data_IF_871932762392
#
_entry.id   IF_871932762392
#
_cell.length_a   1.000
_cell.length_b   1.000
_cell.length_c   1.000
_cell.angle_alpha   90.00
_cell.angle_beta   90.00
_cell.angle_gamma   90.00
#
_symmetry.space_group_name_H-M   'P 1'
#
loop_
_entity.id
_entity.type
_entity.pdbx_description
1 polymer ?
#
# COMPACT_ATOMS: atom_id res chain seq x y z
N UNK A 1 18.92 -4.52 9.86
CA UNK A 1 18.26 -5.86 9.64
C UNK A 1 18.21 -6.48 10.63
N UNK A 2 20.08 -6.87 11.12
CA UNK A 2 20.25 -7.57 12.62
C UNK A 2 18.80 -7.45 13.34
N UNK A 3 18.73 -6.50 13.84
CA UNK A 3 17.68 -5.88 15.31
C UNK A 3 16.50 -6.11 15.18
N UNK A 4 16.34 -6.01 13.86
CA UNK A 4 14.55 -6.33 13.47
C UNK A 4 14.50 -7.88 13.51
N UNK A 5 15.37 -8.35 12.94
CA UNK A 5 15.43 -10.06 12.56
C UNK A 5 15.34 -10.41 14.10
N UNK A 6 16.11 -9.63 14.84
CA UNK A 6 16.10 -10.53 16.46
C UNK A 6 14.77 -10.03 17.39
N UNK A 7 14.08 -9.08 16.72
CA UNK A 7 12.90 -8.47 18.03
C UNK A 7 11.61 -9.11 16.93
N UNK A 8 11.56 -10.46 15.98
CA UNK A 8 10.54 -10.88 15.72
C UNK A 8 10.63 -11.49 15.61
N UNK A 9 11.65 -12.74 16.25
CA UNK A 9 12.02 -13.97 16.48
C UNK A 9 11.04 -14.53 16.40
N UNK A 10 10.44 -14.63 18.01
CA UNK A 10 9.38 -15.05 18.73
C UNK A 10 8.30 -13.90 18.57
N UNK A 11 8.32 -13.44 17.57
CA UNK A 11 6.59 -13.63 17.02
C UNK A 11 6.18 -14.31 16.11
N UNK A 12 4.79 -14.10 16.20
CA UNK A 12 3.83 -14.79 15.27
C UNK A 12 3.13 -14.22 14.03
N UNK A 13 2.71 -12.86 14.39
CA UNK A 13 2.00 -11.87 13.82
C UNK A 13 3.34 -10.84 13.56
N UNK A 14 3.06 -9.98 12.48
CA UNK A 14 4.02 -8.66 12.49
C UNK A 14 2.85 -7.89 11.22
N UNK A 15 2.91 -7.22 11.80
CA UNK A 15 1.08 -5.61 11.60
C UNK A 15 2.42 -4.89 10.93
N UNK A 16 2.67 -4.23 9.64
CA UNK A 16 3.25 -3.38 9.07
C UNK A 16 2.32 -2.22 8.33
N UNK A 17 2.17 -0.83 9.28
CA UNK A 17 1.43 0.29 8.72
C UNK A 17 2.44 1.24 7.08
N UNK A 18 1.85 1.32 6.12
CA UNK A 18 2.00 2.11 4.98
C UNK A 18 1.35 3.22 4.44
N UNK A 19 1.51 4.44 4.56
CA UNK A 19 1.59 5.94 4.73
C UNK A 19 1.14 5.95 3.33
N UNK A 20 0.08 7.11 2.85
CA UNK A 20 -0.52 7.96 1.48
C UNK A 20 0.89 9.03 1.44
N UNK A 21 0.68 9.78 0.70
CA UNK A 21 1.04 10.85 -0.11
C UNK A 21 0.77 12.17 1.22
N UNK A 22 1.53 12.95 0.86
CA UNK A 22 1.57 14.39 1.35
C UNK A 22 1.41 14.15 3.33
N UNK A 23 1.65 13.00 3.72
CA UNK A 23 1.68 13.13 4.91
C UNK A 23 3.33 13.03 5.86
N UNK A 24 3.08 14.00 6.34
CA UNK A 24 4.35 13.63 7.53
C UNK A 24 4.74 12.74 8.14
N UNK A 25 5.79 12.73 8.70
CA UNK A 25 6.14 11.57 9.86
C UNK A 25 5.18 11.75 11.35
N UNK A 26 5.34 12.87 11.78
CA UNK A 26 4.08 12.83 13.21
C UNK A 26 2.42 12.52 12.74
N UNK A 27 2.07 12.80 11.55
CA UNK A 27 0.61 12.72 11.12
C UNK A 27 0.52 11.30 10.63
N UNK A 28 1.48 10.58 10.10
CA UNK A 28 1.31 9.05 10.31
C UNK A 28 1.52 8.39 11.04
N UNK A 29 2.72 8.87 12.16
CA UNK A 29 2.88 8.31 13.56
C UNK A 29 1.38 7.91 14.44
N UNK A 30 0.85 9.65 14.80
CA UNK A 30 -0.72 9.81 14.98
C UNK A 30 -1.74 9.04 14.64
N UNK A 31 -1.75 8.55 12.84
CA UNK A 31 -2.28 7.42 12.41
C UNK A 31 -2.54 6.17 12.76
N UNK A 32 -0.93 6.01 12.82
CA UNK A 32 -0.49 4.70 13.15
C UNK A 32 -1.16 4.15 14.67
N UNK A 33 -1.32 4.85 15.61
CA UNK A 33 -1.34 4.94 16.87
C UNK A 33 -2.45 4.37 17.13
N UNK A 34 -3.66 5.60 16.37
CA UNK A 34 -5.28 5.40 16.86
C UNK A 34 -5.52 3.96 15.75
N UNK A 35 -5.05 3.76 14.51
CA UNK A 35 -5.17 2.26 14.09
C UNK A 35 -4.92 1.09 15.10
N UNK A 36 -3.32 1.33 15.72
CA UNK A 36 -3.22 0.13 16.96
C UNK A 36 -4.13 -0.10 18.07
N UNK A 37 -4.80 0.95 18.56
CA UNK A 37 -5.72 1.18 19.60
C UNK A 37 -7.13 0.71 18.90
N UNK A 38 -7.27 0.07 18.20
CA UNK A 38 -8.53 -0.73 17.54
C UNK A 38 -8.34 -1.94 17.28
N UNK A 39 -7.25 -2.74 17.91
CA UNK A 39 -6.44 -3.82 17.40
C UNK A 39 -6.59 -4.68 19.29
N UNK A 40 -6.57 -5.95 18.66
CA UNK A 40 -6.40 -6.76 19.59
C UNK A 40 -4.87 -7.53 19.94
N UNK A 41 -3.69 -6.32 20.48
CA UNK A 41 -2.72 -6.51 19.75
C UNK A 41 -1.67 -7.75 21.20
N UNK A 42 -1.23 -8.40 21.15
CA UNK A 42 -0.37 -9.49 21.78
C UNK A 42 0.93 -9.03 21.69
N UNK A 43 1.43 -8.01 22.94
CA UNK A 43 2.89 -7.62 22.68
C UNK A 43 4.25 -8.76 22.35
N UNK A 44 3.85 -10.02 23.33
CA UNK A 44 4.66 -11.03 23.58
C UNK A 44 4.53 -12.01 21.67
N UNK A 45 2.99 -11.81 21.33
CA UNK A 45 2.86 -12.17 19.79
C UNK A 45 3.27 -11.75 18.94
N UNK A 46 2.79 -10.30 18.76
CA UNK A 46 2.81 -9.38 17.54
C UNK A 46 3.56 -8.51 17.65
N UNK A 47 4.19 -7.95 16.73
CA UNK A 47 5.36 -6.89 16.60
C UNK A 47 4.71 -6.24 15.67
N UNK A 48 4.51 -4.91 15.60
CA UNK A 48 4.07 -3.45 14.89
C UNK A 48 5.57 -2.75 14.54
N UNK A 49 5.32 -2.54 12.88
CA UNK A 49 6.10 -1.61 12.12
C UNK A 49 5.72 -0.54 11.20
N UNK A 50 6.06 0.66 11.83
CA UNK A 50 5.35 1.52 10.97
C UNK A 50 6.53 1.77 9.61
N UNK A 51 6.16 1.57 8.60
CA UNK A 51 6.97 2.05 7.30
C UNK A 51 7.00 3.17 6.82
N UNK A 52 7.63 4.07 6.94
CA UNK A 52 7.71 5.17 6.38
C UNK A 52 8.46 5.69 5.02
N UNK A 53 7.73 6.26 4.18
CA UNK A 53 8.81 6.55 3.08
C UNK A 53 8.03 7.81 2.54
N UNK A 54 8.90 8.26 1.60
CA UNK A 54 8.89 9.65 0.82
C UNK A 54 7.61 9.71 0.07
N UNK A 55 6.89 9.75 0.65
CA UNK A 55 5.49 10.77 0.11
C UNK A 55 5.10 11.71 -0.02
N UNK A 56 6.15 12.23 -0.15
CA UNK A 56 6.68 14.25 -0.71
C UNK A 56 5.30 15.19 0.43
N UNK A 57 5.87 16.00 0.66
CA UNK A 57 4.99 16.98 1.15
C UNK A 57 4.80 18.19 0.64
N UNK A 58 3.21 19.00 0.41
CA UNK A 58 3.32 20.21 -0.25
C UNK A 58 2.13 20.23 0.48
N UNK A 59 2.13 22.12 0.91
CA UNK A 59 1.34 22.67 1.31
C UNK A 59 0.23 23.82 0.12
N UNK A 60 0.95 24.04 -1.25
CA UNK A 60 0.51 24.19 -2.20
C UNK A 60 -0.43 23.51 -3.31
N UNK A 61 -1.46 23.52 -4.00
CA UNK A 61 -2.13 23.31 -4.79
C UNK A 61 -1.76 23.20 -6.28
N UNK A 62 -0.40 24.03 -6.90
CA UNK A 62 0.55 23.70 -7.76
C UNK A 62 1.44 23.12 -7.44
N UNK A 63 1.91 22.23 -6.19
CA UNK A 63 2.52 21.15 -5.99
C UNK A 63 2.18 20.41 -5.72
N UNK A 64 0.78 19.99 -5.38
CA UNK A 64 0.15 18.72 -5.34
C UNK A 64 -0.07 17.68 -6.69
N UNK A 65 -0.07 18.88 -7.82
CA UNK A 65 0.30 17.96 -9.16
C UNK A 65 1.27 17.07 -9.22
N UNK A 66 2.82 17.97 -8.98
CA UNK A 66 4.20 17.11 -9.33
C UNK A 66 4.00 16.40 -8.32
N UNK A 67 3.49 16.34 -6.86
CA UNK A 67 3.93 15.34 -5.83
C UNK A 67 3.20 14.17 -6.38
N UNK A 68 2.23 14.28 -6.94
CA UNK A 68 1.34 13.24 -7.37
C UNK A 68 2.01 12.34 -8.64
N UNK A 69 2.60 13.05 -9.46
CA UNK A 69 3.28 12.60 -10.34
C UNK A 69 4.34 11.94 -9.96
N UNK A 70 5.21 12.44 -9.17
CA UNK A 70 6.60 11.77 -8.56
C UNK A 70 6.46 10.85 -7.84
N UNK A 71 4.94 10.96 -7.20
CA UNK A 71 4.71 10.15 -6.00
C UNK A 71 4.52 8.19 -6.44
N UNK A 72 3.85 8.42 -7.85
CA UNK A 72 3.91 6.85 -8.40
C UNK A 72 5.79 6.29 -8.50
N UNK A 73 6.63 7.22 -9.01
CA UNK A 73 7.71 6.54 -8.93
C UNK A 73 8.39 6.37 -7.35
N UNK A 74 8.19 7.44 -6.39
CA UNK A 74 9.11 6.57 -5.25
C UNK A 74 7.99 6.01 -4.44
N UNK A 75 7.08 5.34 -4.91
CA UNK A 75 5.83 4.58 -4.20
C UNK A 75 6.75 3.38 -5.04
N UNK A 76 6.53 2.84 -6.03
CA UNK A 76 7.43 1.81 -6.66
C UNK A 76 8.39 1.61 -6.05
N UNK A 77 9.33 3.09 -5.65
CA UNK A 77 10.81 2.18 -5.20
C UNK A 77 10.65 2.24 -4.36
N UNK A 78 9.99 2.61 -3.48
CA UNK A 78 9.92 2.55 -1.58
C UNK A 78 9.14 1.31 -1.57
N UNK A 79 8.95 0.23 -2.06
CA UNK A 79 8.25 -0.83 -2.35
C UNK A 79 8.91 -1.73 -2.61
N UNK A 80 9.84 -1.40 -3.70
CA UNK A 80 11.04 -2.51 -4.35
C UNK A 80 12.25 -2.82 -3.22
N UNK A 81 12.49 -1.25 -2.86
CA UNK A 81 14.30 -1.21 -2.33
C UNK A 81 13.93 -1.36 -0.93
N UNK A 82 12.49 -0.96 -0.19
CA UNK A 82 12.32 -0.57 1.15
C UNK A 82 11.49 -2.03 1.88
N UNK A 83 10.49 -2.07 1.57
CA UNK A 83 9.17 -2.92 2.05
C UNK A 83 9.86 -4.06 1.78
N UNK A 84 10.18 -4.27 0.97
CA UNK A 84 10.67 -5.66 0.18
C UNK A 84 11.46 -6.36 1.40
N UNK A 85 12.57 -5.04 0.88
CA UNK A 85 13.64 -6.14 1.83
C UNK A 85 13.23 -6.08 3.32
N UNK A 86 12.30 -5.57 4.08
CA UNK A 86 11.55 -5.87 4.91
C UNK A 86 11.38 -7.27 5.12
N UNK A 87 10.34 -7.48 4.41
CA UNK A 87 9.74 -8.72 3.54
C UNK A 87 10.28 -9.69 3.78
N UNK A 88 11.75 -9.59 3.42
CA UNK A 88 12.55 -10.65 2.47
C UNK A 88 13.50 -10.94 4.28
N UNK A 89 13.06 -10.37 5.11
CA UNK A 89 13.76 -10.50 6.71
C UNK A 89 13.20 -11.00 7.41
N UNK A 90 11.74 -11.35 7.00
CA UNK A 90 10.45 -11.92 7.68
C UNK A 90 10.10 -13.56 7.24
N UNK A 91 10.47 -14.56 8.38
CA UNK A 91 9.89 -16.05 7.69
C UNK A 91 9.15 -16.57 8.58
N UNK A 92 8.44 -17.45 7.95
CA UNK A 92 7.34 -17.83 8.59
C UNK A 92 6.40 -17.49 9.33
N UNK A 93 5.75 -16.38 9.30
CA UNK A 93 5.32 -15.39 10.00
C UNK A 93 3.82 -15.27 9.11
N UNK A 94 2.45 -14.81 10.16
CA UNK A 94 1.63 -13.89 9.42
C UNK A 94 1.63 -12.56 9.26
N UNK A 95 1.98 -12.20 8.15
CA UNK A 95 1.92 -10.53 7.80
C UNK A 95 0.85 -10.16 7.53
N UNK A 96 0.55 -8.98 8.35
CA UNK A 96 -0.60 -7.75 7.78
C UNK A 96 0.15 -6.56 7.38
N UNK A 97 -0.47 -5.84 5.95
CA UNK A 97 0.16 -4.93 5.93
C UNK A 97 -1.32 -4.06 5.67
N UNK A 98 -1.48 -2.84 6.29
CA UNK A 98 -2.24 -2.16 6.56
C UNK A 98 -1.72 -0.56 5.25
N UNK A 99 -2.14 -0.40 4.59
CA UNK A 99 -2.11 0.37 3.44
C UNK A 99 -2.94 1.66 3.53
N UNK A 100 -2.72 2.85 3.36
CA UNK A 100 -3.85 4.42 2.79
C UNK A 100 -2.97 4.87 1.72
N UNK A 101 -4.12 4.92 0.92
CA UNK A 101 -4.04 6.02 -0.64
C UNK A 101 -2.76 4.93 -1.41
N UNK A 102 -1.76 6.08 -1.78
CA UNK A 102 -0.77 5.71 -2.68
C UNK A 102 -0.04 4.79 -2.14
N UNK A 103 0.18 4.47 -0.54
CA UNK A 103 0.75 3.38 -0.10
C UNK A 103 0.36 2.15 -0.31
N UNK A 104 -0.61 1.83 -0.84
CA UNK A 104 -0.71 0.71 -2.08
C UNK A 104 -0.31 0.68 -2.75
N UNK A 105 0.38 1.25 -3.96
CA UNK A 105 1.46 1.52 -4.44
C UNK A 105 2.54 0.69 -3.78
N UNK A 106 3.26 1.14 -2.83
CA UNK A 106 4.37 1.02 -2.06
C UNK A 106 4.14 -1.03 -1.82
N UNK A 107 2.69 -1.19 -1.65
CA UNK A 107 2.70 -2.38 -1.14
C UNK A 107 2.16 -3.68 -2.42
N UNK A 108 1.64 -3.04 -3.77
CA UNK A 108 1.88 -3.50 -4.76
C UNK A 108 3.22 -4.12 -5.54
N UNK A 109 4.21 -3.14 -5.48
CA UNK A 109 5.57 -3.11 -5.99
C UNK A 109 5.88 -4.20 -4.73
N UNK A 110 5.92 -4.07 -3.84
CA UNK A 110 6.52 -4.98 -2.70
C UNK A 110 6.78 -6.27 -3.16
N UNK A 111 5.12 -6.49 -3.37
CA UNK A 111 4.60 -8.20 -3.42
C UNK A 111 4.81 -8.31 -5.09
N UNK A 112 5.13 -7.83 -5.86
CA UNK A 112 4.61 -8.15 -7.52
C UNK A 112 6.26 -8.70 -8.16
N UNK A 113 6.77 -9.23 -8.66
CA UNK A 113 7.64 -9.66 -9.27
C UNK A 113 8.48 -7.62 -9.92
N UNK A 114 9.95 -7.79 -9.59
CA UNK A 114 10.20 -6.27 -9.66
C UNK A 114 10.12 -5.93 -11.02
N UNK A 115 9.31 -4.98 -11.32
CA UNK A 115 9.61 -4.27 -12.59
C UNK A 115 9.34 -2.74 -12.80
N UNK A 116 10.38 -2.31 -12.55
CA UNK A 116 10.37 -0.98 -12.88
C UNK A 116 9.96 -0.39 -14.76
N UNK A 117 9.22 0.70 -14.40
CA UNK A 117 8.99 0.52 -16.17
C UNK A 117 10.43 1.62 -16.60
N UNK A 118 10.62 1.24 -17.73
CA UNK A 118 12.25 1.92 -18.68
C UNK A 118 12.12 3.32 -18.84
N UNK A 119 10.94 4.04 -17.91
CA UNK A 119 10.87 5.09 -18.11
C UNK A 119 11.13 5.67 -16.17
N UNK A 120 10.91 5.11 -15.50
CA UNK A 120 11.03 4.96 -14.26
C UNK A 120 12.16 4.53 -13.96
N UNK A 121 12.86 3.73 -14.44
CA UNK A 121 14.79 2.98 -14.28
C UNK A 121 15.10 4.41 -14.30
N UNK A 122 15.41 5.25 -15.60
CA UNK A 122 16.10 6.17 -16.04
C UNK A 122 15.61 7.36 -14.75
N UNK A 123 14.58 7.83 -14.34
CA UNK A 123 14.48 8.95 -13.08
C UNK A 123 15.18 8.01 -12.11
N UNK A 124 14.91 6.99 -11.42
CA UNK A 124 15.35 6.35 -10.54
C UNK A 124 16.95 6.33 -10.33
N UNK A 125 17.58 5.93 -12.02
CA UNK A 125 18.77 6.42 -11.68
C UNK A 125 19.81 7.84 -11.39
N UNK A 126 18.88 9.05 -12.39
CA UNK A 126 19.31 10.18 -12.37
C UNK A 126 19.56 10.71 -11.14
N UNK A 127 17.90 10.31 -10.69
CA UNK A 127 17.82 11.59 -9.14
C UNK A 127 17.95 10.95 -8.23
N UNK A 128 17.87 9.56 -7.99
CA UNK A 128 18.06 9.23 -6.99
C UNK A 128 19.05 8.19 -6.37
N UNK A 129 20.07 7.90 -7.65
CA UNK A 129 21.45 7.81 -7.51
C UNK A 129 21.25 6.02 -7.31
N UNK A 130 20.27 5.38 -7.53
CA UNK A 130 20.38 4.14 -7.24
C UNK A 130 19.96 2.95 -8.34
N UNK A 131 21.52 1.85 -8.20
CA UNK A 131 21.35 1.42 -9.20
C UNK A 131 19.93 0.26 -9.32
N UNK A 132 19.37 0.24 -10.55
CA UNK A 132 18.17 -0.57 -10.36
C UNK A 132 18.47 -1.91 -11.06
N UNK A 133 19.42 -2.55 -10.83
CA UNK A 133 19.77 -3.84 -10.64
C UNK A 133 19.96 -4.67 -9.68
N UNK A 134 19.97 -3.78 -8.33
CA UNK A 134 20.53 -4.16 -7.15
C UNK A 134 18.87 -4.41 -6.85
N UNK A 135 17.63 -4.91 -7.15
CA UNK A 135 16.49 -4.16 -6.79
C UNK A 135 16.23 -6.68 -6.66
N UNK A 136 16.20 -6.38 -5.40
CA UNK A 136 16.01 -8.23 -5.28
C UNK A 136 14.78 -8.47 -5.33
N UNK A 137 14.70 -9.90 -5.18
CA UNK A 137 13.64 -10.30 -6.04
C UNK A 137 12.74 -10.56 -4.15
N UNK A 138 11.20 -11.07 -4.26
CA UNK A 138 10.34 -11.24 -3.31
C UNK A 138 10.82 -12.67 -2.87
N UNK A 139 11.64 -12.96 -1.66
CA UNK A 139 11.81 -14.37 -0.91
C UNK A 139 10.94 -15.30 -0.57
N UNK A 140 10.41 -16.61 -1.28
CA UNK A 140 9.06 -17.64 -0.79
C UNK A 140 9.70 -18.13 1.00
N UNK A 141 9.64 -16.96 2.11
CA UNK A 141 10.29 -17.51 2.80
C UNK A 141 8.75 -18.07 4.07
N UNK A 142 8.02 -18.49 3.17
CA UNK A 142 7.35 -19.37 4.29
C UNK A 142 5.85 -18.57 4.94
N UNK A 143 5.73 -16.77 4.41
CA UNK A 143 4.69 -15.89 4.99
C UNK A 143 3.44 -16.18 4.80
N UNK A 144 3.03 -16.14 5.55
CA UNK A 144 1.20 -15.55 4.65
C UNK A 144 1.34 -14.13 4.79
N UNK A 145 1.14 -13.54 3.73
CA UNK A 145 0.81 -12.46 3.92
C UNK A 145 -0.76 -11.46 3.38
N UNK A 146 -1.17 -10.92 4.01
CA UNK A 146 -2.74 -10.36 4.27
C UNK A 146 -2.42 -8.54 3.87
N UNK A 147 -3.08 -8.37 3.06
CA UNK A 147 -2.78 -6.76 2.73
C UNK A 147 -4.30 -5.94 3.26
N UNK A 148 -4.27 -4.96 3.58
CA UNK A 148 -5.26 -3.69 3.79
C UNK A 148 -5.57 -2.72 3.58
N UNK A 149 -6.39 -2.46 2.50
CA UNK A 149 -5.93 -0.91 1.49
C UNK A 149 -6.98 -0.40 1.34
N UNK A 150 -6.42 0.71 2.85
CA UNK A 150 -8.17 1.68 2.94
C UNK A 150 -7.69 2.89 1.78
N UNK A 151 -8.88 3.38 1.28
CA UNK A 151 -8.70 4.37 -0.09
C UNK A 151 -7.73 4.19 -1.07
N UNK A 152 -7.50 3.06 -1.45
CA UNK A 152 -6.14 2.17 -2.52
C UNK A 152 -6.22 3.57 -3.73
N UNK A 153 -5.48 4.97 -3.26
CA UNK A 153 -5.02 5.86 -4.73
C UNK A 153 -4.30 4.74 -5.62
N UNK A 154 -4.36 3.87 -6.54
CA UNK A 154 -4.17 3.21 -6.98
C UNK A 154 -4.79 2.45 -8.51
N UNK A 155 -4.92 2.25 -9.69
CA UNK A 155 -5.23 1.98 -10.56
C UNK A 155 -4.95 0.71 -11.86
N UNK A 156 -5.68 0.18 -12.60
CA UNK A 156 -5.50 -0.99 -13.40
C UNK A 156 -3.78 -1.37 -13.61
N UNK A 157 -3.23 0.08 -13.84
CA UNK A 157 -1.72 0.20 -14.36
C UNK A 157 -0.84 -0.32 -13.45
N UNK A 158 -0.97 -0.26 -12.47
CA UNK A 158 -0.31 -0.20 -11.25
C UNK A 158 -0.16 -2.03 -11.32
N UNK A 159 -1.31 -2.60 -11.30
CA UNK A 159 -0.97 -4.13 -11.40
C UNK A 159 -0.28 -4.53 -12.91
N UNK A 160 0.13 -3.81 -13.83
CA UNK A 160 0.66 -3.95 -14.93
C UNK A 160 2.24 -3.87 -14.95
N UNK A 161 3.01 -4.65 -15.79
CA UNK A 161 4.33 -4.47 -16.25
C UNK A 161 4.55 -3.34 -17.30
N UNK A 162 5.83 -2.74 -17.92
CA UNK A 162 6.27 -1.55 -18.74
C UNK A 162 5.46 -2.15 -20.10
N UNK A 163 4.82 -3.94 -20.47
CA UNK A 163 4.74 -4.13 -21.48
C UNK A 163 3.30 -4.39 -21.48
N UNK A 164 2.24 -3.70 -20.62
CA UNK A 164 0.91 -4.10 -20.30
C UNK A 164 0.42 -5.39 -19.68
N UNK A 165 1.80 -6.34 -19.07
CA UNK A 165 0.81 -7.60 -19.05
C UNK A 165 0.53 -7.57 -17.40
N UNK A 166 -0.31 -8.44 -17.09
CA UNK A 166 -0.32 -8.31 -15.29
C UNK A 166 0.37 -8.97 -14.66
N UNK A 167 1.21 -8.40 -13.12
CA UNK A 167 1.87 -8.64 -12.82
C UNK A 167 1.96 -9.66 -12.30
N UNK A 168 2.96 -10.63 -11.93
CA UNK A 168 2.71 -11.94 -10.61
C UNK A 168 3.41 -11.28 -9.72
N UNK A 169 2.48 -12.11 -8.60
CA UNK A 169 2.73 -11.90 -7.32
C UNK A 169 3.07 -13.01 -6.95
N UNK A 170 3.80 -12.88 -5.53
CA UNK A 170 4.89 -13.47 -4.30
C UNK A 170 3.22 -14.85 -4.56
N UNK A 171 3.66 -15.96 -3.84
CA UNK A 171 3.09 -17.12 -3.24
C UNK A 171 2.59 -16.85 -2.16
N UNK A 172 3.39 -15.83 -1.64
CA UNK A 172 2.80 -16.04 0.22
C UNK A 172 1.74 -14.97 0.10
N UNK A 173 1.25 -13.91 -0.57
CA UNK A 173 0.17 -13.42 -0.81
C UNK A 173 -1.51 -14.06 -0.60
N UNK A 174 -2.11 -14.04 0.44
CA UNK A 174 -3.10 -14.82 0.57
C UNK A 174 -4.49 -14.12 0.13
N UNK A 175 -4.21 -12.74 0.78
CA UNK A 175 -5.27 -11.70 0.45
C UNK A 175 -4.75 -10.48 0.04
N UNK A 176 -5.43 -9.20 -0.32
CA UNK A 176 -5.49 -7.68 -0.85
C UNK A 176 -7.39 -7.31 -0.65
N UNK A 177 -7.66 -6.84 0.80
CA UNK A 177 -8.84 -6.38 1.26
C UNK A 177 -8.58 -5.34 0.20
N UNK A 178 -9.56 -4.44 -0.68
CA UNK A 178 -9.70 -3.23 -0.52
C UNK A 178 -11.10 -2.69 -0.50
N UNK A 179 -10.85 -1.46 0.26
CA UNK A 179 -11.77 -0.64 0.17
C UNK A 179 -12.20 -0.10 -0.99
N UNK A 180 -13.62 0.02 -1.07
CA UNK A 180 -14.04 0.64 -2.54
C UNK A 180 -14.88 2.17 -2.05
N UNK A 181 -14.70 2.99 -2.46
CA UNK A 181 -15.80 4.49 -2.12
C UNK A 181 -15.82 5.37 -3.51
N UNK A 182 -16.98 5.10 -4.05
CA UNK A 182 -17.15 5.63 -5.07
C UNK A 182 -17.62 6.86 -5.05
N UNK A 183 -17.30 7.43 -3.54
CA UNK A 183 -17.72 8.98 -3.30
C UNK A 183 -16.51 9.87 -2.68
N UNK A 184 -15.42 8.89 -2.67
CA UNK A 184 -14.18 9.71 -2.27
C UNK A 184 -13.83 10.72 -3.56
N UNK A 185 -13.87 11.66 -2.97
CA UNK A 185 -13.52 13.51 -3.85
C UNK A 185 -11.90 12.97 -4.54
N UNK A 186 -10.76 12.13 -3.60
CA UNK A 186 -9.52 12.38 -3.62
C UNK A 186 -9.08 11.22 -5.01
N UNK A 187 -10.21 10.11 -4.52
CA UNK A 187 -9.91 8.94 -5.97
C UNK A 187 -10.84 9.50 -7.41
N UNK A 188 -11.75 9.89 -6.71
CA UNK A 188 -12.81 10.65 -8.44
C UNK A 188 -11.87 11.34 -8.69
N UNK A 189 -10.97 11.99 -8.22
CA UNK A 189 -9.82 13.29 -8.67
C UNK A 189 -10.88 14.65 -9.30
N UNK A 190 -11.83 14.92 -8.32
CA UNK A 190 -12.75 16.06 -8.17
C UNK A 190 -12.83 16.44 -9.72
N UNK A 191 -12.78 18.01 -9.71
CA UNK A 191 -12.36 18.46 -10.40
C UNK A 191 -11.56 19.23 -11.57
N UNK A 192 -10.49 18.07 -11.01
CA UNK A 192 -8.87 17.78 -11.82
C UNK A 192 -8.78 17.03 -12.91
N UNK A 193 -9.58 17.74 -14.18
CA UNK A 193 -9.56 17.11 -15.51
C UNK A 193 -9.29 16.18 -16.03
N UNK A 194 -9.58 15.59 -17.18
CA UNK A 194 -8.97 14.31 -17.84
C UNK A 194 -7.90 13.90 -17.75
N UNK A 195 -6.72 15.00 -17.48
CA UNK A 195 -5.32 14.67 -17.83
C UNK A 195 -5.03 14.02 -16.70
N UNK A 196 -5.10 14.26 -15.22
CA UNK A 196 -5.11 13.60 -14.24
C UNK A 196 -5.42 12.15 -14.28
N UNK A 197 -6.63 12.07 -14.63
CA UNK A 197 -7.42 10.72 -14.75
C UNK A 197 -6.01 9.40 -15.26
N UNK A 198 -5.61 10.02 -16.53
CA UNK A 198 -4.82 9.20 -17.18
C UNK A 198 -3.96 8.82 -17.11
N UNK A 199 -2.83 9.88 -16.44
CA UNK A 199 -1.53 10.17 -15.98
C UNK A 199 -1.11 9.59 -14.54
N UNK A 200 -2.56 8.98 -13.89
CA UNK A 200 -2.24 8.41 -12.52
C UNK A 200 -3.63 8.21 -12.14
N UNK A 201 -4.11 7.01 -12.50
CA UNK A 201 -5.06 6.21 -12.10
C UNK A 201 -5.57 5.90 -10.71
N UNK A 202 -6.62 6.45 -10.33
CA UNK A 202 -6.94 5.85 -8.70
C UNK A 202 -7.81 4.91 -8.75
N UNK A 203 -8.69 4.10 -10.21
CA UNK A 203 -9.92 3.79 -9.91
C UNK A 203 -10.26 2.25 -9.08
N UNK A 204 -9.05 2.02 -9.01
CA UNK A 204 -9.24 0.41 -7.99
C UNK A 204 -9.86 0.43 -6.54
N UNK A 205 -9.65 1.89 -5.86
CA UNK A 205 -9.96 2.23 -4.53
C UNK A 205 -11.63 3.12 -4.99
N UNK A 206 -12.01 3.71 -5.95
CA UNK A 206 -12.94 4.07 -6.37
C UNK A 206 -14.13 3.52 -7.11
N UNK A 207 -13.49 2.82 -7.92
CA UNK A 207 -14.82 2.22 -8.94
C UNK A 207 -14.94 0.65 -8.89
N UNK A 208 -16.09 0.31 -8.34
CA UNK A 208 -16.47 -1.35 -8.03
C UNK A 208 -16.42 -1.59 -9.33
N UNK A 209 -16.42 -1.51 -10.79
CA UNK A 209 -16.50 -1.79 -12.14
C UNK A 209 -14.73 -2.25 -12.35
N UNK A 210 -14.13 -1.34 -12.17
CA UNK A 210 -12.15 -1.73 -11.99
C UNK A 210 -12.23 -2.78 -11.36
N UNK A 211 -12.45 -2.49 -9.85
CA UNK A 211 -12.22 -3.98 -8.91
C UNK A 211 -12.84 -5.41 -9.68
N UNK A 212 -13.90 -4.99 -9.88
CA UNK A 212 -14.41 -6.77 -10.42
C UNK A 212 -14.11 -7.66 -11.91
N UNK A 213 -12.94 -6.15 -12.75
CA UNK A 213 -12.17 -6.42 -13.76
C UNK A 213 -10.90 -6.96 -13.40
N UNK A 214 -10.33 -6.45 -11.96
CA UNK A 214 -9.29 -7.01 -11.85
C UNK A 214 -9.18 -8.30 -10.75
N UNK A 215 -10.37 -8.76 -10.14
CA UNK A 215 -10.39 -9.40 -9.20
C UNK A 215 -10.94 -10.96 -10.55
N UNK A 216 -11.19 -11.20 -11.78
CA UNK A 216 -11.19 -12.19 -12.64
C UNK A 216 -9.70 -12.41 -12.94
N UNK A 217 -8.76 -11.69 -12.63
CA UNK A 217 -7.42 -11.95 -12.97
C UNK A 217 -6.77 -12.16 -11.41
N UNK A 218 -6.87 -11.64 -10.57
CA UNK A 218 -6.34 -11.72 -9.02
C UNK A 218 -7.71 -12.63 -7.82
N UNK A 219 -8.11 -13.81 -7.81
CA UNK A 219 -8.97 -14.29 -7.09
C UNK A 219 -8.67 -14.18 -5.18
N UNK A 220 -7.70 -13.07 -5.52
CA UNK A 220 -7.15 -13.00 -4.09
C UNK A 220 -7.74 -11.82 -3.94
N UNK A 221 -8.34 -10.96 -4.34
CA UNK A 221 -8.66 -9.51 -4.16
C UNK A 221 -10.10 -9.76 -3.00
N UNK A 222 -10.24 -8.95 -2.33
CA UNK A 222 -11.30 -9.02 -1.31
C UNK A 222 -11.87 -7.37 -1.59
N UNK A 223 -13.10 -7.06 -1.13
CA UNK A 223 -13.31 -5.23 -0.73
C UNK A 223 -14.30 -5.74 0.14
N UNK A 224 -14.60 -4.23 1.02
CA UNK A 224 -15.66 -3.44 1.56
C UNK A 224 -15.91 -2.34 0.98
N UNK A 225 -17.67 -1.84 1.01
CA UNK A 225 -17.85 -0.91 -0.26
C UNK A 225 -18.20 0.30 1.26
N UNK A 226 -17.18 1.31 1.23
CA UNK A 226 -17.01 2.34 2.03
C UNK A 226 -17.91 3.40 0.98
N UNK A 227 -18.77 3.32 0.05
CA UNK A 227 -19.75 4.40 -0.53
C UNK A 227 -20.39 5.43 0.66
N UNK A 228 -20.00 6.67 0.61
CA UNK A 228 -21.13 7.47 1.69
C UNK A 228 -19.65 7.93 2.72
N UNK A 229 -18.55 7.32 2.82
CA UNK A 229 -17.15 8.06 3.14
C UNK A 229 -16.93 9.51 2.24
N UNK A 230 -16.86 10.35 2.85
CA UNK A 230 -16.57 11.40 2.28
C UNK A 230 -15.17 12.36 2.31
N UNK A 231 -14.21 11.72 3.29
CA UNK A 231 -13.26 12.31 3.52
C UNK A 231 -12.17 11.18 2.76
N UNK A 232 -10.94 11.29 2.58
CA UNK A 232 -10.07 10.47 2.05
C UNK A 232 -8.76 10.42 3.21
N UNK A 233 -9.27 10.73 4.22
CA UNK A 233 -8.35 11.10 5.14
C UNK A 233 -8.36 9.37 6.19
N UNK A 234 -7.06 9.19 6.55
CA UNK A 234 -6.39 8.17 6.85
C UNK A 234 -7.22 7.75 8.56
N UNK A 235 -7.71 8.42 8.99
CA UNK A 235 -8.91 8.75 10.48
C UNK A 235 -9.67 8.66 10.04
N UNK A 236 -10.67 9.12 9.28
CA UNK A 236 -11.94 8.65 8.63
C UNK A 236 -12.43 6.96 8.44
N UNK A 237 -11.43 6.91 7.70
CA UNK A 237 -11.34 5.38 7.39
C UNK A 237 -11.39 3.97 8.52
N UNK A 238 -10.34 4.29 9.48
CA UNK A 238 -10.30 3.79 10.28
C UNK A 238 -11.09 4.09 11.30
N UNK A 239 -12.14 5.19 11.36
CA UNK A 239 -13.17 5.39 12.77
C UNK A 239 -14.51 4.85 11.66
N UNK A 240 -14.50 4.45 10.97
CA UNK A 240 -15.85 3.69 10.25
C UNK A 240 -16.00 2.77 10.78
N UNK A 241 -17.24 1.86 10.86
CA UNK A 241 -17.15 0.52 11.86
C UNK A 241 -16.95 -0.45 11.08
N UNK A 242 -17.04 -0.35 9.95
CA UNK A 242 -16.67 -1.70 8.30
C UNK A 242 -15.17 -1.28 8.59
N UNK A 243 -14.25 -0.46 9.25
CA UNK A 243 -12.92 -1.12 9.48
C UNK A 243 -12.15 -2.19 10.41
N UNK A 244 -13.43 -1.84 11.57
CA UNK A 244 -13.69 -2.58 13.40
C UNK A 244 -13.97 -3.78 12.26
N UNK A 245 -14.96 -4.54 11.16
CA UNK A 245 -15.67 -5.12 10.61
C UNK A 245 -14.27 -6.30 10.16
N UNK A 246 -13.60 -5.25 9.25
CA UNK A 246 -12.30 -5.73 8.45
C UNK A 246 -11.32 -6.20 9.23
N UNK A 247 -10.80 -5.84 10.62
CA UNK A 247 -10.28 -6.37 11.64
C UNK A 247 -10.61 -7.78 12.06
N UNK A 248 -11.92 -7.69 12.11
CA UNK A 248 -12.41 -9.00 12.94
C UNK A 248 -12.49 -10.10 11.60
N UNK A 249 -12.44 -9.94 10.84
CA UNK A 249 -12.51 -10.91 9.79
C UNK A 249 -10.90 -11.37 9.80
N UNK A 250 -10.03 -10.42 9.54
CA UNK A 250 -8.68 -11.07 10.09
C UNK A 250 -7.99 -11.07 10.98
N UNK A 251 -8.85 -11.35 11.71
CA UNK A 251 -8.65 -11.75 13.64
C UNK A 251 -7.46 -10.52 14.22
N UNK A 252 -7.76 -9.45 14.29
CA UNK A 252 -6.82 -8.60 14.32
C UNK A 252 -7.77 -7.51 15.14
N UNK A 253 -8.78 -7.61 15.40
CA UNK A 253 -9.90 -7.52 16.38
C UNK A 253 -10.86 -8.23 17.23
N UNK A 254 -11.64 -8.05 18.30
CA UNK A 254 -12.86 -9.07 18.62
C UNK A 254 -13.75 -8.04 18.64
#
# INVERSE_FOLDING_TARGET
MFYFAHRIKNKNRIIIFVHGINNSYLESLSNYNKAKSLMDLNTKKDEVVNFYWDGLKTNNIFGAAKVWVSATTNSQLAGENGLRRLLNAIKNKDVYIISHSRGASVVLSALADPVLKTTEKKIVEKYHHLNVTEIEELKENGNRIYSIMLAPAVGVVDFKDDKGHFKTYSNQLKSIHSTINGTDFVLGKGKTGLLSRILTPTDFGYSPKTFSELNKQYLFLEKTDFTGQKSHDFEDYITNPKFKEILIQYKLAK
#
